data_IF_546791949687
#
_entry.id   IF_546791949687
#
_cell.length_a   1.000
_cell.length_b   1.000
_cell.length_c   1.000
_cell.angle_alpha   90.00
_cell.angle_beta   90.00
_cell.angle_gamma   90.00
#
_symmetry.space_group_name_H-M   'P 1'
#
loop_
_entity.id
_entity.type
_entity.pdbx_description
1 polymer ?
#
# COMPACT_ATOMS: atom_id res chain seq x y z
N UNK A 1 37.92 -76.57 -6.13
CA UNK A 1 38.26 -75.95 -4.45
C UNK A 1 37.75 -74.41 -4.79
N UNK A 2 36.96 -74.04 -3.82
CA UNK A 2 36.56 -72.62 -3.65
C UNK A 2 38.12 -72.13 -3.18
N UNK A 3 38.30 -70.86 -2.77
CA UNK A 3 37.70 -69.44 -1.88
C UNK A 3 37.27 -67.88 -2.63
N UNK A 4 36.53 -67.66 -2.78
CA UNK A 4 36.07 -66.50 -2.29
C UNK A 4 36.55 -65.04 -1.62
N UNK A 5 36.87 -63.94 -2.11
CA UNK A 5 36.94 -63.17 -1.73
C UNK A 5 35.88 -62.12 -1.89
N UNK A 6 35.29 -60.56 -1.46
CA UNK A 6 34.06 -60.32 -1.40
C UNK A 6 34.42 -58.53 -1.46
N UNK A 7 32.67 -58.26 -1.95
CA UNK A 7 32.65 -56.34 -1.53
C UNK A 7 33.12 -55.72 -2.58
N UNK A 8 32.31 -55.36 -3.10
CA UNK A 8 32.05 -53.55 -3.72
C UNK A 8 30.34 -53.33 -4.01
N UNK A 9 29.73 -52.95 -3.67
CA UNK A 9 28.18 -52.37 -3.87
C UNK A 9 28.51 -50.64 -4.39
N UNK A 10 28.49 -50.31 -5.42
CA UNK A 10 28.08 -48.82 -5.26
C UNK A 10 27.01 -48.60 -6.30
N UNK A 11 25.50 -48.80 -5.87
CA UNK A 11 24.62 -47.68 -6.07
C UNK A 11 25.39 -46.21 -6.43
N UNK A 12 25.34 -46.03 -7.51
CA UNK A 12 24.96 -43.94 -7.46
C UNK A 12 24.14 -44.01 -8.18
N UNK A 13 22.81 -43.96 -7.53
CA UNK A 13 21.95 -43.31 -8.05
C UNK A 13 22.25 -41.58 -8.44
N UNK A 14 21.66 -40.97 -9.41
CA UNK A 14 21.88 -39.87 -10.22
C UNK A 14 20.85 -39.47 -10.38
N UNK A 15 20.80 -38.76 -8.97
CA UNK A 15 19.39 -37.47 -8.19
C UNK A 15 19.74 -36.49 -9.33
N UNK A 16 18.59 -36.33 -10.22
CA UNK A 16 18.61 -35.82 -11.22
C UNK A 16 18.08 -34.21 -10.41
N UNK A 17 19.06 -33.24 -10.90
CA UNK A 17 18.52 -31.91 -10.33
C UNK A 17 17.30 -30.96 -11.17
N UNK A 18 16.43 -30.77 -10.72
CA UNK A 18 15.03 -30.26 -11.25
C UNK A 18 15.66 -28.83 -10.86
N UNK A 19 15.82 -27.67 -12.18
CA UNK A 19 15.20 -26.26 -11.51
C UNK A 19 14.33 -26.19 -10.74
N UNK A 20 14.27 -25.72 -9.20
CA UNK A 20 13.13 -24.87 -8.76
C UNK A 20 13.14 -23.59 -9.67
N UNK A 21 12.33 -23.59 -10.85
CA UNK A 21 11.52 -22.25 -11.07
C UNK A 21 11.15 -21.39 -9.57
N UNK A 22 11.65 -20.45 -9.38
CA UNK A 22 11.40 -19.41 -8.15
C UNK A 22 10.52 -18.54 -9.09
N UNK A 23 9.28 -18.90 -9.43
CA UNK A 23 8.47 -18.20 -9.88
C UNK A 23 7.92 -16.72 -8.97
N UNK A 24 9.00 -15.74 -9.32
CA UNK A 24 8.85 -14.37 -8.86
C UNK A 24 7.09 -13.94 -9.01
N UNK A 25 6.45 -13.71 -8.37
CA UNK A 25 5.20 -14.41 -7.99
C UNK A 25 5.18 -12.63 -8.67
N UNK A 26 4.15 -12.52 -10.23
CA UNK A 26 4.24 -10.95 -10.58
C UNK A 26 3.24 -10.77 -9.50
N UNK A 27 3.80 -9.33 -9.17
CA UNK A 27 2.96 -8.37 -7.58
C UNK A 27 1.98 -8.18 -8.69
N UNK A 28 0.54 -8.49 -8.05
CA UNK A 28 -0.69 -8.22 -8.43
C UNK A 28 -0.39 -6.60 -8.57
N UNK A 29 0.19 -5.57 -7.54
CA UNK A 29 0.31 -4.01 -7.73
C UNK A 29 0.59 -3.51 -8.84
N UNK A 30 0.48 -3.08 -9.93
CA UNK A 30 0.80 -2.46 -11.52
C UNK A 30 0.60 -0.98 -10.99
N UNK A 31 1.81 -0.09 -11.06
CA UNK A 31 2.58 0.68 -11.47
C UNK A 31 1.97 1.96 -12.72
N UNK A 32 1.38 2.91 -12.86
CA UNK A 32 1.88 3.60 -13.99
C UNK A 32 1.93 4.85 -13.77
N UNK A 33 2.64 5.29 -13.87
CA UNK A 33 3.87 6.59 -13.72
C UNK A 33 2.61 7.54 -14.54
N UNK A 34 2.08 8.39 -14.44
CA UNK A 34 1.69 9.67 -15.17
C UNK A 34 2.20 11.06 -15.92
N UNK A 35 2.95 11.63 -14.72
CA UNK A 35 3.22 12.66 -14.51
C UNK A 35 4.43 12.68 -13.57
N UNK A 36 5.13 13.73 -13.67
CA UNK A 36 6.73 13.85 -12.39
C UNK A 36 7.07 15.38 -13.04
N UNK A 37 7.01 16.33 -11.95
CA UNK A 37 7.47 17.34 -12.34
C UNK A 37 8.07 18.00 -10.84
N UNK A 38 8.55 19.30 -11.11
CA UNK A 38 9.24 19.93 -10.17
C UNK A 38 8.29 21.17 -9.73
N UNK A 39 8.27 21.26 -8.57
CA UNK A 39 7.03 22.33 -7.73
C UNK A 39 7.77 23.97 -8.05
N UNK A 40 7.64 24.63 -7.59
CA UNK A 40 7.94 25.88 -7.09
C UNK A 40 8.44 26.07 -5.80
N UNK A 41 7.90 24.80 -4.81
CA UNK A 41 8.57 24.67 -3.42
C UNK A 41 9.70 24.32 -3.69
N UNK A 42 11.21 24.91 -3.42
CA UNK A 42 12.46 24.40 -3.27
C UNK A 42 12.76 23.20 -2.82
N UNK A 43 13.06 22.49 -3.81
CA UNK A 43 13.60 21.09 -3.10
C UNK A 43 12.03 19.68 -3.29
N UNK A 44 11.12 20.09 -3.82
CA UNK A 44 10.21 19.43 -4.12
C UNK A 44 9.63 19.02 -4.90
N UNK A 45 9.40 17.99 -5.56
CA UNK A 45 8.66 17.44 -6.85
C UNK A 45 6.92 16.46 -6.55
N UNK A 46 6.08 16.75 -7.78
CA UNK A 46 4.97 16.66 -7.86
C UNK A 46 5.20 15.07 -8.65
N UNK A 47 4.75 13.59 -8.02
CA UNK A 47 4.56 12.74 -9.29
C UNK A 47 3.11 11.86 -9.01
N UNK A 48 2.30 11.63 -10.26
CA UNK A 48 1.15 11.44 -10.08
C UNK A 48 1.35 9.74 -10.94
N UNK A 49 0.76 8.75 -9.93
CA UNK A 49 0.54 7.42 -10.41
C UNK A 49 -0.66 7.11 -10.10
N UNK A 50 -0.97 5.75 -11.65
CA UNK A 50 -2.62 5.27 -11.35
C UNK A 50 -1.89 3.71 -10.83
N UNK A 51 -2.11 3.29 -9.27
CA UNK A 51 -1.81 2.83 -8.50
C UNK A 51 -3.20 1.41 -8.44
N UNK A 52 -3.01 0.49 -9.28
CA UNK A 52 -4.07 -0.53 -9.08
C UNK A 52 -3.47 -2.11 -8.63
N UNK A 53 -4.44 -2.64 -7.95
CA UNK A 53 -4.35 -3.72 -7.31
C UNK A 53 -5.15 -4.77 -7.87
N UNK A 54 -5.11 -6.05 -8.33
CA UNK A 54 -5.61 -7.23 -8.48
C UNK A 54 -6.61 -7.81 -7.12
N UNK A 55 -7.73 -8.52 -7.65
CA UNK A 55 -8.42 -9.02 -6.11
C UNK A 55 -7.38 -9.44 -5.06
N UNK A 56 -7.38 -9.08 -3.77
CA UNK A 56 -7.22 -9.60 -2.47
C UNK A 56 -5.70 -8.80 -2.44
N UNK A 57 -4.82 -8.44 -3.24
CA UNK A 57 -3.31 -7.85 -3.37
C UNK A 57 -3.16 -6.98 -1.99
N UNK A 58 -2.40 -6.97 -1.55
CA UNK A 58 -1.58 -5.93 -0.61
C UNK A 58 -0.58 -5.38 -1.35
N UNK A 59 -0.73 -4.02 -1.20
CA UNK A 59 0.51 -3.05 -1.41
C UNK A 59 1.49 -3.57 -0.03
N UNK A 60 2.38 -3.55 0.20
CA UNK A 60 2.94 -4.10 1.06
C UNK A 60 3.45 -2.39 1.93
N UNK A 61 3.30 -2.66 3.19
CA UNK A 61 3.47 -1.31 4.43
C UNK A 61 4.72 -0.68 3.83
N UNK A 62 4.48 0.55 3.60
CA UNK A 62 5.72 1.31 3.32
C UNK A 62 5.38 3.20 3.53
N UNK A 63 6.46 3.74 3.33
CA UNK A 63 6.18 5.24 3.76
C UNK A 63 7.14 6.10 2.46
N UNK A 64 6.59 7.68 2.15
CA UNK A 64 7.31 8.14 1.54
C UNK A 64 7.97 9.41 2.17
N UNK A 65 8.79 10.36 1.68
CA UNK A 65 9.52 11.61 1.75
C UNK A 65 8.70 12.65 1.33
N UNK A 66 7.47 12.81 1.54
CA UNK A 66 6.44 13.45 0.98
C UNK A 66 4.68 12.69 1.47
N UNK A 67 4.03 13.84 1.26
CA UNK A 67 2.71 13.79 1.39
C UNK A 67 1.87 12.98 0.16
N UNK A 68 0.83 12.11 0.46
CA UNK A 68 0.28 11.29 -0.69
C UNK A 68 -1.28 11.79 -0.74
N UNK A 69 -1.65 12.25 -1.41
CA UNK A 69 -3.06 12.90 -2.20
C UNK A 69 -3.76 11.43 -2.95
N UNK A 70 -4.95 11.00 -2.40
CA UNK A 70 -5.34 9.71 -2.98
C UNK A 70 -6.84 10.05 -3.94
N UNK A 71 -7.17 9.20 -5.18
CA UNK A 71 -8.36 9.47 -4.87
C UNK A 71 -9.01 8.11 -5.69
N UNK A 72 -9.91 7.76 -5.40
CA UNK A 72 -10.05 6.41 -5.67
C UNK A 72 -11.38 6.17 -7.04
N UNK A 73 -10.46 5.37 -8.20
CA UNK A 73 -10.85 5.78 -9.13
C UNK A 73 -11.60 4.13 -9.60
N UNK A 74 -11.75 3.11 -9.21
CA UNK A 74 -12.35 2.25 -9.22
C UNK A 74 -11.96 1.25 -7.70
N UNK A 75 -13.52 0.40 -7.77
CA UNK A 75 -13.52 -0.72 -7.12
C UNK A 75 -13.54 -0.21 -5.20
N UNK A 76 -12.82 -1.15 -4.39
CA UNK A 76 -12.65 -0.40 -2.61
C UNK A 76 -11.28 -1.12 -2.30
N UNK A 77 -10.83 -0.28 -1.44
CA UNK A 77 -9.49 -0.06 -0.77
C UNK A 77 -9.63 -0.32 0.12
N UNK A 78 -9.01 -0.83 0.85
CA UNK A 78 -8.34 -0.83 2.50
C UNK A 78 -7.11 -0.59 3.02
N UNK A 79 -7.35 0.75 3.26
CA UNK A 79 -5.82 1.29 3.73
C UNK A 79 -5.67 1.17 5.74
N UNK A 80 -4.34 1.06 5.69
CA UNK A 80 -4.18 1.07 7.32
C UNK A 80 -3.06 2.12 7.40
N UNK A 81 -3.21 2.94 8.20
CA UNK A 81 -2.15 4.04 8.39
C UNK A 81 -1.93 3.54 10.32
N UNK A 82 -0.09 3.94 10.77
CA UNK A 82 0.47 3.95 11.20
C UNK A 82 -0.66 4.94 12.71
N UNK A 83 -1.12 4.46 13.53
CA UNK A 83 -1.47 4.84 14.57
C UNK A 83 -3.17 5.77 14.19
N UNK A 84 -3.66 4.83 13.61
CA UNK A 84 -4.95 4.81 13.01
C UNK A 84 -5.76 4.07 12.75
N UNK A 85 -7.09 3.87 12.99
CA UNK A 85 -8.15 2.83 12.48
C UNK A 85 -8.24 2.10 11.16
N UNK A 86 -7.89 0.88 10.49
CA UNK A 86 -8.04 0.68 9.03
C UNK A 86 -9.59 1.42 8.93
N UNK A 87 -9.63 1.80 7.17
CA UNK A 87 -10.53 2.53 6.51
C UNK A 87 -10.77 2.07 4.85
N UNK A 88 -11.70 1.39 4.91
CA UNK A 88 -12.30 1.28 3.13
C UNK A 88 -12.60 2.21 2.55
N UNK A 89 -11.92 2.71 1.57
CA UNK A 89 -12.57 3.54 0.45
C UNK A 89 -13.13 2.90 -0.62
N UNK A 90 -14.28 3.67 -1.31
CA UNK A 90 -14.44 3.22 -2.59
C UNK A 90 -14.58 4.40 -3.50
N UNK A 91 -14.81 4.25 -4.74
CA UNK A 91 -14.72 4.89 -6.11
C UNK A 91 -15.30 6.23 -5.51
N UNK A 92 -14.51 7.47 -5.22
CA UNK A 92 -14.84 8.60 -5.90
C UNK A 92 -14.26 9.27 -4.45
N UNK A 93 -14.26 8.09 -3.16
CA UNK A 93 -13.34 8.35 -1.78
C UNK A 93 -12.20 8.96 -1.85
N UNK A 94 -11.76 9.58 -1.35
CA UNK A 94 -10.27 10.53 -0.81
C UNK A 94 -9.53 10.07 0.31
N UNK A 95 -7.98 10.42 0.21
CA UNK A 95 -7.32 10.02 1.65
C UNK A 95 -5.89 10.88 1.31
N UNK A 96 -5.56 11.45 2.76
CA UNK A 96 -4.14 12.13 2.73
C UNK A 96 -3.48 11.18 3.39
N UNK A 97 -2.31 11.39 3.14
CA UNK A 97 -1.62 10.18 4.09
C UNK A 97 -0.34 11.60 4.49
N UNK A 98 -0.09 12.08 5.46
CA UNK A 98 0.82 12.52 6.05
C UNK A 98 2.21 12.09 5.71
N UNK A 99 3.43 12.92 5.74
CA UNK A 99 4.68 12.66 5.66
C UNK A 99 5.08 11.55 6.55
N UNK A 100 5.92 10.62 5.73
CA UNK A 100 6.54 9.64 6.26
C UNK A 100 5.94 8.49 7.24
N UNK A 101 4.45 8.96 7.06
CA UNK A 101 3.49 7.87 8.05
C UNK A 101 3.40 6.26 7.19
N UNK A 102 4.05 5.23 8.17
CA UNK A 102 3.86 4.50 7.41
C UNK A 102 2.34 3.53 7.03
N UNK A 103 2.05 3.18 6.01
CA UNK A 103 0.81 2.80 5.30
C UNK A 103 0.93 1.43 4.42
N UNK A 104 -0.33 0.74 4.88
CA UNK A 104 -0.28 -0.13 3.55
C UNK A 104 -1.88 -0.36 2.97
N UNK A 105 -2.08 -1.02 1.76
CA UNK A 105 -3.39 -0.91 0.99
C UNK A 105 -3.63 -2.32 0.61
N UNK A 106 -4.89 -2.48 0.77
CA UNK A 106 -5.12 -3.90 0.06
C UNK A 106 -6.73 -3.81 -0.50
N UNK A 107 -6.57 -4.64 -2.10
CA UNK A 107 -7.99 -4.67 -2.86
C UNK A 107 -8.49 -5.91 -1.67
N UNK A 108 -9.54 -5.07 -1.43
CA UNK A 108 -10.88 -6.19 -0.62
C UNK A 108 -12.27 -6.55 -1.59
N UNK A 109 -11.95 -5.85 -3.00
CA UNK A 109 -13.29 -6.01 -4.03
C UNK A 109 -12.84 -7.38 -4.41
N UNK A 110 -13.70 -8.27 -4.94
CA UNK A 110 -13.59 -9.24 -6.15
C UNK A 110 -12.86 -8.85 -7.06
N UNK A 111 -13.09 -7.75 -7.47
CA UNK A 111 -12.41 -7.06 -8.82
C UNK A 111 -11.47 -6.17 -9.11
N UNK A 112 -10.81 -5.97 -9.87
CA UNK A 112 -9.86 -4.77 -10.09
C UNK A 112 -10.47 -4.04 -8.86
N UNK A 113 -9.36 -2.92 -8.54
CA UNK A 113 -9.30 -1.84 -7.57
C UNK A 113 -8.30 -0.72 -7.79
N UNK A 114 -8.17 0.59 -7.72
CA UNK A 114 -7.78 1.37 -8.55
C UNK A 114 -7.90 2.74 -8.01
N UNK A 115 -6.43 3.54 -8.23
CA UNK A 115 -6.52 4.95 -7.33
C UNK A 115 -5.54 5.40 -7.97
N UNK A 116 -6.10 6.95 -8.00
CA UNK A 116 -4.60 7.86 -8.53
C UNK A 116 -3.63 8.43 -7.17
N UNK A 117 -3.09 8.38 -6.78
CA UNK A 117 -1.98 8.79 -6.44
C UNK A 117 -1.15 9.89 -6.45
N UNK A 118 -1.16 10.85 -6.15
CA UNK A 118 -0.76 11.92 -6.19
C UNK A 118 0.51 12.29 -4.75
N UNK A 119 1.93 12.26 -5.02
CA UNK A 119 3.00 12.11 -4.42
C UNK A 119 3.58 14.06 -3.98
N UNK A 120 3.56 14.42 -3.33
CA UNK A 120 4.30 15.65 -3.14
C UNK A 120 5.42 15.49 -2.08
N UNK A 121 6.66 15.11 -3.05
CA UNK A 121 8.01 14.59 -2.17
C UNK A 121 9.28 15.46 -2.52
N UNK A 122 9.89 15.22 -1.33
CA UNK A 122 11.25 15.59 -1.55
C UNK A 122 12.16 14.64 -2.57
N UNK A 123 12.28 15.87 -3.76
CA UNK A 123 13.22 15.79 -5.18
C UNK A 123 14.78 14.70 -5.07
N UNK A 124 14.79 13.95 -5.27
CA UNK A 124 15.78 13.01 -5.32
C UNK A 124 15.76 12.00 -4.15
N UNK A 125 14.64 11.93 -3.53
CA UNK A 125 14.39 10.65 -2.00
C UNK A 125 14.35 9.63 -3.43
N UNK A 126 14.05 8.32 -2.63
CA UNK A 126 13.05 7.01 -3.39
C UNK A 126 11.89 7.84 -2.88
N UNK A 127 10.91 6.94 -3.97
CA UNK A 127 9.26 7.35 -3.77
C UNK A 127 8.83 6.13 -2.99
N UNK A 128 9.03 5.49 -2.76
CA UNK A 128 8.71 4.11 -1.71
C UNK A 128 9.47 3.41 -0.76
N UNK A 129 9.36 3.92 0.35
CA UNK A 129 10.32 2.96 1.13
C UNK A 129 9.45 2.25 1.79
N UNK A 130 10.28 0.63 2.03
CA UNK A 130 9.52 -0.36 2.48
C UNK A 130 9.84 -0.18 3.87
N UNK A 131 8.70 -0.42 4.88
CA UNK A 131 8.50 -0.45 6.37
C UNK A 131 8.34 -1.93 7.26
N UNK A 132 8.57 -2.11 7.80
CA UNK A 132 7.87 -3.42 9.04
C UNK A 132 6.22 -2.65 9.31
N UNK A 133 5.53 -4.10 9.29
CA UNK A 133 3.83 -3.68 9.61
C UNK A 133 3.76 -2.92 10.51
N UNK A 134 2.85 -1.81 10.46
CA UNK A 134 2.24 -0.80 11.36
C UNK A 134 1.78 -1.24 12.92
N UNK A 135 2.82 -0.89 13.61
CA UNK A 135 2.12 -1.92 14.70
C UNK A 135 1.30 -1.11 15.70
N UNK A 136 0.09 -1.59 16.10
CA UNK A 136 -1.59 -1.12 16.06
C UNK A 136 -1.20 -0.60 17.57
N UNK A 137 -1.15 0.19 17.76
CA UNK A 137 -1.63 1.34 19.41
C UNK A 137 -1.93 2.78 18.76
N UNK A 138 -3.50 2.80 18.83
CA UNK A 138 -4.49 4.21 18.31
C UNK A 138 -5.17 4.37 19.44
N UNK A 139 -4.44 5.53 20.57
CA UNK A 139 -5.81 6.20 20.90
C UNK A 139 -6.60 6.88 20.41
N UNK A 140 -7.82 7.31 20.16
CA UNK A 140 -8.51 7.91 18.91
C UNK A 140 -8.59 9.00 19.56
N UNK A 141 -8.81 9.60 21.33
CA UNK A 141 -9.12 10.62 21.47
C UNK A 141 -7.75 11.63 22.07
N UNK A 142 -6.30 11.36 21.52
CA UNK A 142 -5.14 12.18 22.19
C UNK A 142 -4.67 12.76 20.90
N UNK A 143 -4.69 11.95 20.02
CA UNK A 143 -3.56 12.00 18.73
C UNK A 143 -4.00 12.39 17.75
N UNK A 144 -5.21 13.24 16.96
CA UNK A 144 -5.63 13.61 15.69
C UNK A 144 -5.70 15.31 15.94
N UNK A 145 -4.94 15.96 14.98
CA UNK A 145 -4.61 17.28 14.57
C UNK A 145 -5.67 17.71 14.28
N UNK A 146 -6.80 18.23 14.07
CA UNK A 146 -7.98 18.50 13.77
C UNK A 146 -7.51 19.65 12.54
N UNK A 147 -7.46 18.67 11.52
CA UNK A 147 -7.53 20.02 10.17
C UNK A 147 -8.98 20.41 10.26
N UNK A 148 -8.73 21.62 9.99
CA UNK A 148 -10.30 22.12 9.74
C UNK A 148 -10.16 22.43 8.31
N UNK A 149 -10.50 22.22 7.19
CA UNK A 149 -10.30 22.14 5.75
C UNK A 149 -12.14 23.03 5.92
N UNK A 150 -11.72 24.29 6.10
CA UNK A 150 -12.92 25.00 5.10
C UNK A 150 -12.46 25.07 3.65
N UNK A 151 -13.13 25.05 2.91
CA UNK A 151 -13.05 24.87 1.16
C UNK A 151 -13.79 25.95 0.58
N UNK A 152 -13.86 26.33 -0.38
CA UNK A 152 -14.11 27.62 -0.87
C UNK A 152 -15.54 27.50 -1.78
N UNK A 153 -16.51 26.48 -1.43
CA UNK A 153 -18.11 26.86 -1.84
C UNK A 153 -18.39 26.27 -0.81
N UNK A 154 -19.50 26.72 -0.49
CA UNK A 154 -19.86 26.48 1.13
C UNK A 154 -21.40 24.67 1.65
N UNK A 155 -20.58 24.32 0.12
CA UNK A 155 -21.65 23.19 -0.10
C UNK A 155 -20.51 21.69 0.93
N UNK A 156 -21.06 21.48 1.76
CA UNK A 156 -20.82 20.77 2.21
C UNK A 156 -20.32 19.50 2.01
N UNK A 157 -19.03 19.14 1.75
CA UNK A 157 -18.31 17.55 1.00
C UNK A 157 -19.47 16.79 1.86
N UNK A 158 -19.57 15.72 0.90
CA UNK A 158 -19.77 14.54 1.74
C UNK A 158 -18.96 14.13 3.01
N UNK A 159 -19.07 13.62 4.65
CA UNK A 159 -18.60 13.71 5.68
C UNK A 159 -17.07 13.07 4.93
N UNK A 160 -15.94 13.22 5.18
CA UNK A 160 -14.62 12.59 4.98
C UNK A 160 -14.51 12.17 6.01
N UNK A 161 -13.70 11.42 5.99
CA UNK A 161 -13.42 10.60 7.44
C UNK A 161 -12.73 11.48 8.08
N UNK A 162 -12.18 12.52 8.13
CA UNK A 162 -11.86 13.51 8.75
C UNK A 162 -12.89 14.12 9.54
N UNK A 163 -13.90 14.27 9.05
CA UNK A 163 -15.00 15.39 9.66
C UNK A 163 -15.33 14.92 10.63
N UNK A 164 -15.84 13.76 11.49
CA UNK A 164 -16.87 13.39 12.40
C UNK A 164 -16.18 12.20 13.49
N UNK A 165 -16.17 12.68 14.87
CA UNK A 165 -15.51 11.56 16.18
C UNK A 165 -16.96 10.70 16.21
N UNK A 166 -18.21 11.17 15.36
CA UNK A 166 -19.25 10.66 16.10
C UNK A 166 -20.25 9.77 15.02
N UNK A 167 -19.47 9.31 13.86
CA UNK A 167 -20.15 8.42 12.23
C UNK A 167 -20.15 6.87 12.81
N UNK A 168 -20.03 6.57 13.94
CA UNK A 168 -20.29 5.33 14.98
C UNK A 168 -21.06 5.10 15.82
N UNK A 169 -21.83 6.51 16.27
CA UNK A 169 -22.95 5.93 17.10
C UNK A 169 -24.10 5.47 16.38
N UNK A 170 -24.73 3.91 16.15
CA UNK A 170 -26.17 4.02 15.30
C UNK A 170 -27.31 4.62 15.74
N UNK A 171 -27.54 4.26 14.69
CA UNK A 171 -29.16 4.80 14.23
C UNK A 171 -29.70 3.48 13.67
N UNK A 172 -31.47 2.85 14.19
CA UNK A 172 -31.69 2.00 13.81
C UNK A 172 -32.38 1.41 12.24
#
# INVERSE_FOLDING_TARGET
MKPSRPIAAALLATLAALPVLAQAQASGVHRTDLQRETLSVPGREVVQVLVALDPGVVAANHHHHGEEIIYVTEGALEYRLEGRAPVTLKQGDVLFIPYGVNHEVVNVSSGRSAELATYVVEKGKPLVVPASSPTTAFDPAEDMPRLNLKFADDTPLKPTLFDSATAWEDEP
#
